data_IF_399373224076
#
_entry.id   IF_399373224076
#
_cell.length_a   1.000
_cell.length_b   1.000
_cell.length_c   1.000
_cell.angle_alpha   90.00
_cell.angle_beta   90.00
_cell.angle_gamma   90.00
#
_symmetry.space_group_name_H-M   'P 1'
#
loop_
_entity.id
_entity.type
_entity.pdbx_description
1 polymer ?
#
# COMPACT_ATOMS: atom_id res chain seq x y z
N UNK A 1 0.11 -1.66 -33.58
CA UNK A 1 -1.68 -2.48 -33.37
C UNK A 1 -2.27 -2.24 -31.76
N UNK A 2 -3.00 -1.93 -31.79
CA UNK A 2 -4.02 -2.01 -30.64
C UNK A 2 -4.54 -3.19 -30.11
N UNK A 3 -4.80 -4.03 -29.06
CA UNK A 3 -5.42 -5.25 -28.83
C UNK A 3 -6.46 -4.74 -27.78
N UNK A 4 -7.52 -4.62 -28.21
CA UNK A 4 -9.37 -4.64 -27.46
C UNK A 4 -9.61 -5.96 -27.49
N UNK A 5 -9.37 -6.77 -26.38
CA UNK A 5 -10.49 -8.18 -26.13
C UNK A 5 -12.13 -7.28 -25.46
N UNK A 6 -13.10 -7.75 -26.62
CA UNK A 6 -14.40 -7.16 -25.81
C UNK A 6 -15.29 -8.51 -25.43
N UNK A 7 -15.48 -8.84 -24.10
CA UNK A 7 -16.08 -9.56 -23.73
C UNK A 7 -17.99 -8.78 -23.32
N UNK A 8 -18.52 -9.84 -24.35
CA UNK A 8 -19.71 -8.94 -24.72
C UNK A 8 -20.71 -10.29 -23.40
N UNK A 9 -21.23 -9.21 -22.58
CA UNK A 9 -22.34 -10.38 -21.52
C UNK A 9 -23.50 -9.23 -22.48
N UNK A 10 -24.59 -10.25 -22.45
CA UNK A 10 -25.74 -9.90 -22.77
C UNK A 10 -26.98 -8.72 -21.43
N UNK A 11 -27.33 -7.84 -22.03
CA UNK A 11 -28.16 -7.16 -21.10
C UNK A 11 -27.63 -5.88 -20.48
N UNK A 12 -26.34 -5.13 -20.54
CA UNK A 12 -25.82 -4.17 -19.81
C UNK A 12 -24.77 -3.31 -21.04
N UNK A 13 -25.30 -2.67 -21.62
CA UNK A 13 -24.91 -1.80 -22.12
C UNK A 13 -24.66 -0.16 -21.74
N UNK A 14 -23.28 -0.63 -21.06
CA UNK A 14 -22.45 -0.11 -20.13
C UNK A 14 -20.47 -0.03 -20.56
N UNK A 15 -20.07 0.93 -21.60
CA UNK A 15 -19.22 0.74 -22.36
C UNK A 15 -18.16 1.48 -21.17
N UNK A 16 -17.31 0.72 -20.62
CA UNK A 16 -16.57 1.59 -19.54
C UNK A 16 -15.05 1.31 -20.00
N UNK A 17 -14.48 2.77 -20.18
CA UNK A 17 -13.51 3.68 -21.00
C UNK A 17 -11.97 3.27 -19.68
N UNK A 18 -11.55 2.21 -19.86
CA UNK A 18 -10.39 1.83 -19.01
C UNK A 18 -9.32 2.19 -19.94
N UNK A 19 -8.93 3.46 -19.46
CA UNK A 19 -7.68 4.34 -19.83
C UNK A 19 -6.32 3.64 -19.04
N UNK A 20 -5.06 2.81 -20.23
CA UNK A 20 -4.40 2.21 -19.44
C UNK A 20 -3.38 2.89 -18.73
N UNK A 21 -3.20 3.07 -17.45
CA UNK A 21 -2.06 3.58 -17.19
C UNK A 21 -0.96 3.49 -17.44
N UNK A 22 0.43 3.67 -17.93
CA UNK A 22 1.42 3.34 -18.41
C UNK A 22 2.89 4.19 -17.78
N UNK A 23 2.74 4.62 -16.54
CA UNK A 23 4.27 4.84 -15.91
C UNK A 23 4.65 3.95 -14.09
N UNK A 24 5.45 3.26 -15.21
CA UNK A 24 5.72 2.41 -14.24
C UNK A 24 7.58 2.35 -14.40
N UNK A 25 8.17 2.18 -12.87
CA UNK A 25 9.47 1.87 -12.43
C UNK A 25 10.64 2.99 -13.44
N UNK A 26 11.07 4.28 -13.22
CA UNK A 26 12.02 4.78 -13.47
C UNK A 26 12.59 5.72 -12.23
N UNK A 27 13.06 5.50 -11.10
CA UNK A 27 13.25 6.34 -9.45
C UNK A 27 13.89 4.81 -8.64
N UNK A 28 14.34 3.62 -8.82
CA UNK A 28 14.90 3.20 -7.95
C UNK A 28 15.66 2.26 -8.67
N UNK A 29 17.36 2.49 -9.00
CA UNK A 29 18.30 1.47 -8.90
C UNK A 29 19.37 2.62 -8.72
N UNK A 30 19.49 2.28 -7.05
CA UNK A 30 20.74 2.93 -6.45
C UNK A 30 22.02 1.99 -7.30
N UNK A 31 23.28 2.80 -7.94
CA UNK A 31 24.52 2.60 -7.96
C UNK A 31 25.63 3.53 -7.07
N UNK A 32 25.53 2.64 -5.85
CA UNK A 32 26.88 3.04 -5.36
C UNK A 32 28.02 2.13 -6.07
N UNK A 33 29.55 2.82 -6.41
CA UNK A 33 30.50 2.12 -7.08
C UNK A 33 31.84 3.36 -7.29
N UNK A 34 32.37 3.07 -6.27
CA UNK A 34 33.19 3.72 -5.79
C UNK A 34 34.88 3.20 -6.47
N UNK A 35 35.91 3.97 -6.61
CA UNK A 35 37.44 3.75 -6.55
C UNK A 35 37.76 2.85 -8.41
N UNK A 36 38.66 3.84 -8.85
CA UNK A 36 39.33 4.18 -9.94
C UNK A 36 39.98 5.33 -10.14
N UNK A 37 41.53 4.52 -9.88
CA UNK A 37 43.00 5.38 -9.84
C UNK A 37 43.14 5.09 -11.51
N UNK A 38 43.30 6.38 -12.13
CA UNK A 38 44.48 5.87 -13.19
C UNK A 38 45.70 7.13 -13.13
N UNK A 39 46.79 7.24 -12.74
CA UNK A 39 48.16 7.32 -12.66
C UNK A 39 48.39 7.85 -14.48
N UNK A 40 48.03 8.33 -14.96
CA UNK A 40 49.50 9.06 -16.48
C UNK A 40 50.39 10.17 -16.18
N UNK A 41 51.81 9.71 -15.87
CA UNK A 41 52.76 11.01 -15.97
C UNK A 41 52.83 12.11 -17.04
N UNK A 42 52.88 13.10 -16.48
CA UNK A 42 53.37 14.18 -17.74
C UNK A 42 54.58 14.71 -17.15
N UNK A 43 56.06 14.70 -17.61
CA UNK A 43 56.88 14.85 -16.97
C UNK A 43 57.84 16.08 -17.18
N UNK A 44 58.18 16.60 -16.06
CA UNK A 44 59.28 17.55 -15.29
C UNK A 44 59.78 18.67 -16.48
N UNK A 45 59.20 19.76 -16.12
CA UNK A 45 60.08 21.34 -16.25
C UNK A 45 60.72 21.71 -14.77
N UNK A 46 61.70 21.68 -14.69
CA UNK A 46 62.72 21.96 -13.82
C UNK A 46 63.16 23.43 -13.96
N UNK A 47 62.16 24.81 -13.58
CA UNK A 47 62.63 25.97 -13.79
C UNK A 47 63.05 26.07 -12.43
N UNK A 48 64.34 26.66 -12.30
CA UNK A 48 64.97 27.33 -10.66
C UNK A 48 64.40 28.67 -10.55
N UNK A 49 65.09 29.09 -9.20
CA UNK A 49 64.59 30.01 -8.75
C UNK A 49 63.05 30.52 -7.98
N UNK A 50 63.22 30.51 -6.29
CA UNK A 50 64.31 31.26 -5.32
C UNK A 50 63.44 30.74 -3.99
N UNK A 51 64.36 30.45 -3.16
CA UNK A 51 64.57 30.02 -1.76
C UNK A 51 63.37 30.69 -1.48
N UNK A 52 61.99 30.50 -0.64
CA UNK A 52 61.87 30.29 0.70
C UNK A 52 60.82 28.59 1.10
N UNK A 53 61.89 28.55 2.22
CA UNK A 53 61.53 27.42 3.00
C UNK A 53 60.09 27.94 3.59
N UNK A 54 59.68 26.86 4.20
CA UNK A 54 58.16 26.38 4.03
C UNK A 54 57.35 27.41 5.39
N UNK A 55 57.31 28.91 4.70
CA UNK A 55 56.14 29.66 5.94
C UNK A 55 55.14 29.72 5.90
N UNK A 56 54.71 29.40 7.46
CA UNK A 56 53.63 28.67 8.17
C UNK A 56 52.46 29.33 7.82
N UNK A 57 52.00 29.27 7.38
CA UNK A 57 50.30 29.75 6.07
C UNK A 57 49.68 31.07 7.09
N UNK A 58 49.96 31.06 8.70
CA UNK A 58 49.57 32.19 9.19
C UNK A 58 50.81 33.45 9.26
N UNK A 59 51.20 33.59 8.65
CA UNK A 59 52.45 34.43 9.08
C UNK A 59 53.11 35.68 7.56
N UNK A 60 51.73 35.66 7.17
CA UNK A 60 51.36 36.78 6.20
C UNK A 60 51.10 38.21 6.26
N UNK A 61 51.53 38.74 6.00
CA UNK A 61 51.31 40.17 7.01
C UNK A 61 49.93 41.47 6.11
N UNK A 62 49.51 41.95 6.63
CA UNK A 62 48.14 42.81 5.56
C UNK A 62 49.10 43.65 4.58
N UNK A 63 50.01 44.18 5.19
CA UNK A 63 50.81 44.75 3.89
C UNK A 63 51.13 44.01 2.55
N UNK A 64 51.57 43.14 2.93
CA UNK A 64 51.88 42.17 1.60
C UNK A 64 51.13 40.83 1.51
N UNK A 65 49.87 41.01 2.15
CA UNK A 65 48.57 40.78 1.32
C UNK A 65 48.13 41.96 0.21
N UNK A 66 48.16 43.03 0.45
CA UNK A 66 48.11 44.30 -0.33
C UNK A 66 49.06 44.41 -1.57
N UNK A 67 50.34 43.77 -1.54
CA UNK A 67 51.11 43.55 -3.10
C UNK A 67 50.79 42.48 -3.75
N UNK A 68 49.84 41.25 -3.49
CA UNK A 68 50.06 40.12 -3.82
C UNK A 68 48.15 40.49 -5.19
N UNK A 69 48.94 39.96 -6.40
CA UNK A 69 47.81 40.03 -7.30
C UNK A 69 46.29 39.55 -7.00
N UNK A 70 45.28 40.27 -7.05
CA UNK A 70 44.19 40.07 -6.73
C UNK A 70 43.41 38.41 -6.84
N UNK A 71 43.93 37.44 -7.67
CA UNK A 71 43.72 35.99 -8.69
C UNK A 71 44.50 34.77 -6.96
N UNK A 72 45.64 35.66 -6.50
CA UNK A 72 46.38 35.06 -5.17
C UNK A 72 45.64 35.31 -4.41
N UNK A 73 45.47 36.79 -3.66
CA UNK A 73 44.87 37.42 -2.90
C UNK A 73 43.63 36.66 -2.16
N UNK A 74 42.79 36.56 -3.47
CA UNK A 74 41.70 35.62 -3.21
C UNK A 74 42.01 34.06 -3.37
N UNK A 75 42.61 34.04 -3.13
CA UNK A 75 43.44 31.90 -3.31
C UNK A 75 43.76 32.02 -1.70
N UNK A 76 44.07 32.85 -1.13
CA UNK A 76 44.95 33.22 0.45
C UNK A 76 43.43 33.62 1.05
N UNK A 77 42.70 34.58 1.05
CA UNK A 77 41.63 34.70 1.46
C UNK A 77 40.98 33.13 1.85
N UNK A 78 40.65 32.69 0.80
CA UNK A 78 39.86 31.34 0.30
C UNK A 78 40.14 30.00 1.71
N UNK A 79 41.34 30.08 2.12
CA UNK A 79 41.69 29.34 2.59
C UNK A 79 41.73 29.77 4.12
N UNK A 80 41.90 31.33 4.68
CA UNK A 80 41.70 31.59 5.72
C UNK A 80 40.57 31.64 6.70
N UNK A 81 41.03 31.41 8.11
CA UNK A 81 39.41 31.44 8.75
C UNK A 81 38.57 32.46 8.85
N UNK A 82 37.43 32.55 8.69
CA UNK A 82 36.50 33.70 8.30
C UNK A 82 36.29 34.34 9.77
N UNK A 83 36.64 35.44 10.17
CA UNK A 83 36.42 36.28 11.57
C UNK A 83 35.39 35.75 12.36
N UNK A 84 35.31 36.00 13.55
CA UNK A 84 34.51 35.55 14.64
C UNK A 84 33.24 35.53 14.36
N UNK A 85 33.12 37.26 13.92
CA UNK A 85 31.65 37.79 13.81
C UNK A 85 31.23 37.19 12.67
N UNK A 86 32.03 36.90 11.31
CA UNK A 86 31.37 35.90 10.18
C UNK A 86 31.43 34.83 10.55
N UNK A 87 32.27 34.25 11.61
CA UNK A 87 31.29 32.43 11.92
C UNK A 87 30.07 32.57 12.66
N UNK A 88 30.01 33.63 13.39
CA UNK A 88 28.66 33.72 13.89
C UNK A 88 27.26 33.99 13.21
N UNK A 89 27.35 34.76 12.41
CA UNK A 89 26.63 35.30 11.53
C UNK A 89 26.12 33.97 10.55
N UNK A 90 27.42 33.13 10.12
CA UNK A 90 26.96 32.24 9.46
C UNK A 90 26.65 30.92 10.63
N UNK A 91 27.05 30.54 11.49
CA UNK A 91 26.31 29.72 12.67
C UNK A 91 24.60 29.62 13.14
N UNK A 92 24.23 31.05 13.05
CA UNK A 92 22.65 31.47 13.39
C UNK A 92 22.24 31.22 11.78
N UNK A 93 22.88 31.17 10.54
CA UNK A 93 22.30 31.51 9.20
C UNK A 93 21.84 30.06 9.44
N UNK A 94 22.90 29.27 9.08
CA UNK A 94 23.15 27.64 9.72
C UNK A 94 21.84 27.03 10.20
N UNK A 95 21.76 28.08 11.57
CA UNK A 95 20.98 27.08 12.16
C UNK A 95 19.18 27.22 11.62
N UNK A 96 19.21 28.61 11.61
CA UNK A 96 17.80 28.89 10.60
C UNK A 96 17.59 28.16 9.24
N UNK A 97 18.36 27.48 8.12
CA UNK A 97 18.50 26.61 7.63
C UNK A 97 18.04 25.19 8.00
N UNK A 98 18.92 24.83 8.71
CA UNK A 98 18.78 23.22 9.36
C UNK A 98 17.18 23.91 10.25
N UNK A 99 16.71 24.62 11.07
CA UNK A 99 15.29 24.62 11.92
C UNK A 99 14.09 24.56 10.50
N UNK A 100 14.19 25.70 9.34
CA UNK A 100 13.74 25.44 8.25
C UNK A 100 13.55 24.23 7.49
N UNK A 101 14.42 23.27 7.55
CA UNK A 101 14.60 22.60 6.76
C UNK A 101 14.36 20.80 7.96
N UNK A 102 14.18 21.06 8.92
CA UNK A 102 13.58 20.28 9.54
C UNK A 102 11.93 20.14 10.06
N UNK A 103 11.60 21.79 9.80
CA UNK A 103 10.02 21.86 9.40
C UNK A 103 9.03 21.48 8.19
N UNK A 104 9.91 21.60 7.20
CA UNK A 104 9.89 21.30 6.21
C UNK A 104 9.39 19.91 5.92
N UNK A 105 10.23 19.11 6.75
CA UNK A 105 10.50 17.73 7.09
C UNK A 105 8.73 16.95 7.59
N UNK A 106 8.35 17.35 8.68
CA UNK A 106 7.69 17.52 9.46
C UNK A 106 6.30 17.69 8.54
N UNK A 107 6.38 18.53 8.21
CA UNK A 107 4.89 19.22 7.17
C UNK A 107 4.68 17.71 6.00
N UNK A 108 5.87 17.91 5.62
CA UNK A 108 5.94 16.61 4.56
C UNK A 108 5.16 14.94 5.14
N UNK A 109 5.86 14.74 6.18
CA UNK A 109 5.11 13.57 6.98
C UNK A 109 4.16 13.58 7.07
N UNK A 110 3.48 14.96 8.18
CA UNK A 110 1.97 15.15 8.24
C UNK A 110 1.23 14.99 7.47
N UNK A 111 1.79 15.41 5.89
CA UNK A 111 0.90 15.49 4.89
C UNK A 111 0.90 13.64 4.18
N UNK A 112 2.08 13.44 4.34
CA UNK A 112 1.76 11.99 4.01
C UNK A 112 0.92 11.18 4.88
N UNK A 113 1.33 10.86 6.35
CA UNK A 113 0.16 10.98 7.34
C UNK A 113 -1.15 10.64 6.73
N UNK A 114 -1.36 12.27 6.57
CA UNK A 114 -3.25 12.27 6.19
C UNK A 114 -3.62 11.77 4.78
N UNK A 115 -2.71 11.16 3.94
CA UNK A 115 -3.33 10.72 2.45
C UNK A 115 -3.16 9.37 2.73
N UNK A 116 -2.26 8.49 3.88
CA UNK A 116 -2.63 6.83 3.74
C UNK A 116 -3.83 7.18 4.87
N UNK A 117 -3.72 7.96 5.39
CA UNK A 117 -5.40 8.04 6.56
C UNK A 117 -6.49 8.31 5.55
N UNK A 118 -6.48 9.32 4.42
CA UNK A 118 -7.77 8.94 3.45
C UNK A 118 -8.00 8.18 2.63
N UNK A 119 -6.69 7.46 2.03
CA UNK A 119 -6.57 6.03 1.43
C UNK A 119 -7.31 4.67 2.11
N UNK A 120 -7.39 5.03 3.55
CA UNK A 120 -7.77 3.65 4.46
C UNK A 120 -9.26 4.02 4.64
N UNK A 121 -9.84 5.19 4.62
CA UNK A 121 -10.85 6.31 4.63
C UNK A 121 -12.10 5.74 3.59
N UNK A 122 -11.19 5.97 2.37
CA UNK A 122 -11.96 5.84 1.13
C UNK A 122 -11.98 4.15 0.78
N UNK A 123 -10.93 3.47 1.20
CA UNK A 123 -11.10 2.18 1.09
C UNK A 123 -12.16 1.45 2.06
N UNK A 124 -12.46 2.24 3.17
CA UNK A 124 -13.57 1.77 3.94
C UNK A 124 -14.55 2.17 3.32
N UNK A 125 -14.76 2.99 3.17
CA UNK A 125 -16.64 3.76 2.32
C UNK A 125 -16.60 2.93 1.24
N UNK A 126 -15.77 2.25 1.00
CA UNK A 126 -16.00 1.86 -0.52
C UNK A 126 -16.28 0.29 -0.47
N UNK A 127 -15.50 -0.44 0.44
CA UNK A 127 -16.12 -1.61 1.50
C UNK A 127 -17.74 -1.44 1.90
N UNK A 128 -18.19 -0.83 2.57
CA UNK A 128 -19.58 -0.27 3.03
C UNK A 128 -20.53 0.05 2.08
N UNK A 129 -19.55 0.92 0.64
CA UNK A 129 -20.90 1.35 -0.12
C UNK A 129 -20.75 -0.21 -0.96
N UNK A 130 -19.87 -0.72 -0.99
CA UNK A 130 -20.52 -2.43 -1.51
C UNK A 130 -21.26 -3.42 -0.81
N UNK A 131 -20.85 -3.53 0.70
CA UNK A 131 -21.88 -4.18 1.09
C UNK A 131 -23.69 -3.67 1.11
N UNK A 132 -23.63 -2.34 1.57
CA UNK A 132 -25.14 -1.71 1.24
C UNK A 132 -25.40 -2.24 0.11
N UNK A 133 -25.10 -1.97 -1.38
CA UNK A 133 -25.63 -2.25 -2.36
C UNK A 133 -25.83 -3.79 -2.46
N UNK A 134 -25.18 -4.54 -1.90
CA UNK A 134 -25.42 -5.74 -2.23
C UNK A 134 -26.65 -6.49 -0.98
N UNK A 135 -26.76 -5.53 0.19
CA UNK A 135 -27.88 -5.62 0.76
C UNK A 135 -29.11 -5.01 0.46
N UNK A 136 -28.94 -4.45 -0.54
CA UNK A 136 -30.26 -3.66 -0.95
C UNK A 136 -30.68 -4.46 -1.94
N UNK A 137 -29.79 -5.37 -2.63
CA UNK A 137 -30.24 -6.68 -3.63
C UNK A 137 -30.62 -7.47 -2.70
N UNK A 138 -29.96 -7.95 -2.07
CA UNK A 138 -30.78 -9.43 -1.13
C UNK A 138 -32.08 -8.67 -0.73
N UNK A 139 -32.44 -7.77 -0.29
CA UNK A 139 -33.27 -7.14 0.46
C UNK A 139 -34.85 -6.96 -0.54
N UNK A 140 -33.95 -6.76 -1.80
CA UNK A 140 -35.35 -6.57 -3.04
C UNK A 140 -35.63 -8.16 -3.61
N UNK A 141 -34.72 -8.66 -3.96
CA UNK A 141 -35.31 -10.09 -3.75
C UNK A 141 -35.84 -10.91 -2.62
N UNK A 142 -35.12 -10.84 -1.56
CA UNK A 142 -36.27 -11.20 0.05
C UNK A 142 -37.71 -10.52 -0.50
N UNK A 143 -38.30 -9.03 -0.60
CA UNK A 143 -39.10 -8.91 -1.24
C UNK A 143 -40.14 -9.27 -1.80
N UNK A 144 -39.20 -9.85 -2.93
CA UNK A 144 -39.87 -10.00 -4.56
C UNK A 144 -40.69 -11.70 -4.25
N UNK A 145 -39.32 -12.57 -3.48
CA UNK A 145 -39.79 -13.94 -3.02
C UNK A 145 -40.71 -14.16 -2.02
N UNK A 146 -41.24 -12.96 -1.32
CA UNK A 146 -42.63 -13.16 0.19
C UNK A 146 -43.59 -12.58 -1.26
N UNK A 147 -43.55 -11.39 -2.00
CA UNK A 147 -44.51 -10.97 -2.58
C UNK A 147 -44.70 -12.22 -3.45
N UNK A 148 -44.44 -12.61 -4.50
CA UNK A 148 -44.68 -14.21 -5.11
C UNK A 148 -45.28 -15.15 -4.44
N UNK A 149 -44.49 -15.55 -3.13
CA UNK A 149 -45.43 -16.69 -2.53
C UNK A 149 -46.70 -15.91 -1.93
N UNK A 150 -46.96 -14.83 -1.35
CA UNK A 150 -48.61 -14.32 -0.88
C UNK A 150 -49.30 -14.47 -1.86
N UNK A 151 -48.84 -14.12 -3.12
CA UNK A 151 -49.86 -14.01 -4.43
C UNK A 151 -49.78 -15.46 -5.06
N UNK A 152 -49.26 -16.24 -4.75
CA UNK A 152 -49.86 -17.79 -5.02
C UNK A 152 -50.17 -18.67 -4.17
N UNK A 153 -50.07 -18.20 -2.94
CA UNK A 153 -50.91 -18.57 -2.07
C UNK A 153 -52.08 -17.90 -2.17
N UNK A 154 -52.65 -16.60 -2.24
CA UNK A 154 -53.80 -16.06 -2.84
C UNK A 154 -54.52 -16.64 -3.60
N UNK A 155 -53.74 -17.22 -4.80
CA UNK A 155 -54.34 -17.91 -5.79
C UNK A 155 -54.61 -19.50 -5.75
N UNK A 156 -53.56 -20.31 -4.61
CA UNK A 156 -54.67 -21.26 -3.97
C UNK A 156 -55.75 -21.52 -3.21
N UNK A 157 -55.50 -19.99 -2.84
CA UNK A 157 -57.06 -20.05 -1.38
C UNK A 157 -58.00 -19.47 -2.28
N UNK A 158 -57.90 -19.28 -3.42
CA UNK A 158 -59.16 -19.03 -4.53
C UNK A 158 -59.22 -20.33 -5.66
N UNK A 159 -58.68 -21.74 -5.56
CA UNK A 159 -58.98 -22.71 -6.55
C UNK A 159 -59.99 -23.76 -6.45
N UNK A 160 -61.15 -24.18 -6.94
CA UNK A 160 -62.13 -24.24 -7.01
C UNK A 160 -62.39 -25.94 -6.57
N UNK A 161 -61.00 -26.46 -6.37
CA UNK A 161 -60.35 -27.89 -6.57
C UNK A 161 -59.20 -27.95 -5.81
N UNK A 162 -58.93 -29.05 -5.14
CA UNK A 162 -57.85 -29.26 -4.61
C UNK A 162 -56.73 -29.74 -5.16
N UNK A 163 -56.73 -30.71 -6.75
CA UNK A 163 -56.00 -30.40 -7.72
C UNK A 163 -55.39 -29.72 -7.97
N UNK A 164 -55.71 -28.53 -8.27
CA UNK A 164 -55.50 -27.22 -8.85
C UNK A 164 -54.79 -26.46 -7.46
N UNK A 165 -54.79 -26.42 -6.94
CA UNK A 165 -54.13 -26.23 -5.37
C UNK A 165 -52.85 -26.12 -5.32
N UNK A 166 -52.82 -28.13 -5.48
CA UNK A 166 -51.74 -28.37 -5.14
C UNK A 166 -50.56 -27.97 -6.70
N UNK A 167 -51.29 -28.45 -7.95
CA UNK A 167 -50.41 -27.44 -8.88
C UNK A 167 -49.70 -25.81 -8.64
N UNK A 168 -50.69 -25.30 -8.08
CA UNK A 168 -49.71 -23.91 -7.32
C UNK A 168 -48.84 -24.16 -6.75
N UNK A 169 -49.03 -24.74 -5.58
CA UNK A 169 -48.21 -25.06 -4.50
C UNK A 169 -47.20 -25.17 -5.07
N UNK A 170 -46.94 -26.40 -6.25
CA UNK A 170 -45.36 -26.24 -6.93
C UNK A 170 -44.65 -25.16 -7.03
N UNK A 171 -45.23 -24.14 -7.59
CA UNK A 171 -44.68 -23.19 -8.08
C UNK A 171 -44.08 -22.04 -6.48
N UNK A 172 -44.33 -22.68 -5.58
CA UNK A 172 -43.82 -21.97 -4.49
C UNK A 172 -42.37 -22.38 -4.26
N UNK A 173 -41.44 -21.65 -3.77
CA UNK A 173 -40.09 -21.93 -3.18
C UNK A 173 -40.28 -23.31 -2.48
N UNK A 174 -39.88 -24.49 -2.57
CA UNK A 174 -39.62 -25.56 -2.04
C UNK A 174 -39.03 -25.37 -0.27
N UNK A 175 -39.91 -25.43 0.99
CA UNK A 175 -39.24 -24.65 2.16
C UNK A 175 -37.91 -26.05 2.49
N UNK A 176 -36.99 -25.94 2.14
CA UNK A 176 -35.89 -26.72 2.22
C UNK A 176 -35.94 -26.72 3.75
N UNK A 177 -36.79 -27.64 4.68
CA UNK A 177 -36.37 -27.79 6.48
C UNK A 177 -35.05 -27.95 6.43
N UNK A 178 -34.75 -27.67 7.76
CA UNK A 178 -33.00 -28.24 7.82
C UNK A 178 -33.28 -28.92 9.60
N UNK A 179 -33.07 -30.26 9.38
CA UNK A 179 -32.74 -31.34 8.11
C UNK A 179 -31.80 -30.49 7.51
N UNK A 180 -30.68 -29.72 7.50
CA UNK A 180 -29.05 -30.36 8.03
C UNK A 180 -29.38 -31.78 8.71
N UNK A 181 -28.69 -32.25 8.05
CA UNK A 181 -28.11 -33.57 9.02
C UNK A 181 -27.55 -33.12 10.56
N UNK A 182 -28.23 -32.77 11.42
CA UNK A 182 -27.99 -32.56 12.66
C UNK A 182 -27.41 -33.92 13.21
N UNK A 183 -26.20 -34.06 13.19
CA UNK A 183 -26.01 -35.53 13.60
C UNK A 183 -26.86 -36.08 15.11
N UNK A 184 -27.38 -36.85 15.41
CA UNK A 184 -28.72 -36.97 16.39
C UNK A 184 -27.64 -37.75 17.46
N UNK A 185 -26.27 -38.23 17.38
CA UNK A 185 -25.67 -38.92 18.54
C UNK A 185 -25.35 -37.98 19.08
N UNK A 186 -25.14 -38.23 20.80
CA UNK A 186 -25.17 -37.30 21.24
C UNK A 186 -23.55 -37.43 21.72
N UNK A 187 -23.04 -36.45 22.16
CA UNK A 187 -21.57 -36.56 22.89
C UNK A 187 -20.67 -37.55 23.49
N UNK A 188 -21.85 -37.91 24.23
CA UNK A 188 -21.65 -39.85 24.71
C UNK A 188 -22.17 -41.00 23.70
N UNK A 189 -22.96 -40.78 23.07
CA UNK A 189 -22.64 -41.93 21.68
C UNK A 189 -21.94 -41.51 20.55
N UNK A 190 -21.67 -40.71 20.38
CA UNK A 190 -20.42 -40.40 19.21
C UNK A 190 -19.18 -41.07 20.13
N UNK A 191 -18.63 -40.71 20.99
CA UNK A 191 -17.70 -40.73 22.09
C UNK A 191 -17.85 -42.57 22.32
N UNK A 192 -18.60 -43.12 22.64
CA UNK A 192 -18.49 -44.68 22.76
C UNK A 192 -18.58 -45.39 21.35
N UNK A 193 -19.08 -44.77 20.34
CA UNK A 193 -18.60 -45.38 18.90
C UNK A 193 -17.68 -44.97 18.43
N UNK A 194 -16.93 -44.19 19.05
CA UNK A 194 -15.50 -43.81 18.54
C UNK A 194 -14.47 -44.80 19.35
N UNK A 195 -14.39 -44.90 20.55
CA UNK A 195 -14.08 -46.29 21.18
C UNK A 195 -14.55 -47.79 21.22
N UNK A 196 -16.15 -47.97 20.15
CA UNK A 196 -15.57 -49.04 19.44
C UNK A 196 -15.04 -49.71 18.00
N UNK A 197 -14.99 -48.48 17.13
CA UNK A 197 -14.41 -48.00 16.16
C UNK A 197 -12.92 -48.26 16.15
N UNK A 198 -12.47 -48.25 16.95
CA UNK A 198 -11.14 -47.88 17.92
C UNK A 198 -10.30 -48.89 18.57
N UNK A 199 -11.46 -50.08 18.64
CA UNK A 199 -11.07 -51.60 19.28
C UNK A 199 -10.98 -52.60 18.44
N UNK A 200 -9.96 -52.90 17.82
CA UNK A 200 -9.51 -53.71 16.45
C UNK A 200 -9.42 -54.84 16.86
N UNK A 201 -9.24 -55.16 18.54
CA UNK A 201 -9.38 -56.47 19.12
C UNK A 201 -11.14 -56.75 19.46
N UNK A 202 -11.75 -56.43 19.59
CA UNK A 202 -13.38 -56.71 19.60
C UNK A 202 -13.78 -57.02 21.08
N UNK A 203 -12.84 -56.48 22.01
CA UNK A 203 -13.21 -56.25 23.55
C UNK A 203 -13.79 -55.81 24.32
N UNK A 204 -14.62 -54.72 23.49
CA UNK A 204 -15.35 -54.06 24.16
C UNK A 204 -17.00 -54.58 23.64
N UNK A 205 -16.86 -55.62 22.78
CA UNK A 205 -18.53 -55.90 21.89
C UNK A 205 -18.66 -57.30 22.47
N UNK A 206 -17.24 -58.09 22.44
CA UNK A 206 -17.33 -59.66 22.55
C UNK A 206 -17.51 -59.57 24.04
N UNK A 207 -19.04 -60.10 24.62
CA UNK A 207 -19.14 -60.75 25.63
C UNK A 207 -18.94 -62.55 26.08
N UNK A 208 -18.15 -62.49 26.87
CA UNK A 208 -18.09 -63.95 27.10
C UNK A 208 -18.76 -64.77 27.77
#
# INVERSE_FOLDING_TARGET
MQHTCTVKCPGIDRTYKYERIKEVEASLVSKDGGGGRNETNMSNAIEKSDGTLGRNRGSVTAAELKRMCPQQRARYLAYEEPSKEVQKVMSVTNQRLCARKAEARKNQETAQNEDLEKKRQDTLIGQLKAAEARNRIRHMRLRYQNRRAQEINLMIACQPTALKAVRLEMLLPTKVSQLRGCDSLDRLERRRIEEILEDEKGLTINRV
#
